data_IF_474747063619
#
_entry.id   IF_474747063619
#
_cell.length_a   1.000
_cell.length_b   1.000
_cell.length_c   1.000
_cell.angle_alpha   90.00
_cell.angle_beta   90.00
_cell.angle_gamma   90.00
#
_symmetry.space_group_name_H-M   'P 1'
#
loop_
_entity.id
_entity.type
_entity.pdbx_description
1 polymer ?
#
# COMPACT_ATOMS: atom_id res chain seq x y z
N UNK A 1 12.79 -5.59 4.11
CA UNK A 1 12.25 -4.90 2.75
C UNK A 1 12.22 -3.39 3.45
N UNK A 2 12.83 -2.45 2.88
CA UNK A 2 12.36 -1.36 3.71
C UNK A 2 11.59 -0.40 3.00
N UNK A 3 11.06 0.73 3.20
CA UNK A 3 10.17 1.60 2.79
C UNK A 3 10.83 2.34 1.68
N UNK A 4 11.93 2.48 1.40
CA UNK A 4 12.67 2.59 -0.03
C UNK A 4 12.11 1.90 -1.29
N UNK A 5 12.47 0.46 -1.03
CA UNK A 5 11.99 -1.00 -1.88
C UNK A 5 10.68 -0.24 -2.03
N UNK A 6 9.52 -0.15 -1.52
CA UNK A 6 8.01 -0.31 -1.09
C UNK A 6 7.42 1.03 -2.16
N UNK A 7 8.68 2.06 -2.03
CA UNK A 7 8.09 3.41 -2.73
C UNK A 7 8.67 2.99 -4.22
N UNK A 8 10.14 2.41 -4.53
CA UNK A 8 10.17 1.68 -6.02
C UNK A 8 9.58 1.28 -6.68
N UNK A 9 8.92 0.04 -5.59
CA UNK A 9 7.89 -1.26 -6.46
C UNK A 9 6.26 -0.17 -7.05
N UNK A 10 6.02 0.93 -6.40
CA UNK A 10 5.06 1.93 -5.88
C UNK A 10 5.08 2.37 -7.20
N UNK A 11 6.53 2.98 -7.87
CA UNK A 11 6.23 4.29 -8.61
C UNK A 11 6.65 2.85 -9.93
N UNK A 12 7.26 1.78 -9.45
CA UNK A 12 7.18 0.90 -11.17
C UNK A 12 5.69 0.58 -11.57
N UNK A 13 4.64 0.75 -10.57
CA UNK A 13 3.47 1.01 -10.95
C UNK A 13 3.01 2.01 -12.10
N UNK A 14 3.72 3.06 -12.35
CA UNK A 14 3.43 4.05 -12.88
C UNK A 14 2.58 5.25 -11.83
N UNK A 15 2.85 5.13 -10.75
CA UNK A 15 1.89 5.93 -10.03
C UNK A 15 3.28 7.28 -9.52
N UNK A 16 2.56 8.16 -9.87
CA UNK A 16 3.63 9.29 -9.50
C UNK A 16 2.29 10.40 -8.63
N UNK A 17 2.92 11.59 -7.66
CA UNK A 17 2.58 12.04 -6.82
C UNK A 17 2.35 13.82 -7.75
N UNK A 18 1.06 13.50 -9.07
CA UNK A 18 0.57 14.73 -9.83
C UNK A 18 -0.23 15.19 -8.75
N UNK A 19 -0.84 14.70 -8.04
CA UNK A 19 -1.44 15.76 -6.74
C UNK A 19 -0.73 15.17 -5.19
N UNK A 20 -0.24 15.43 -4.70
CA UNK A 20 0.60 15.85 -3.76
C UNK A 20 -0.25 15.68 -2.48
N UNK A 21 -1.78 16.08 -2.33
CA UNK A 21 -2.38 16.03 -1.34
C UNK A 21 -2.26 14.56 -0.67
N UNK A 22 -2.33 14.66 0.88
CA UNK A 22 -2.35 13.50 1.38
C UNK A 22 -1.14 12.73 1.03
N UNK A 23 0.40 13.09 0.59
CA UNK A 23 1.49 12.21 0.02
C UNK A 23 2.53 12.50 1.40
N UNK A 24 3.10 11.68 1.70
CA UNK A 24 4.32 12.49 2.74
C UNK A 24 5.97 12.12 1.90
N UNK A 25 6.73 12.20 2.49
CA UNK A 25 7.99 12.62 2.31
C UNK A 25 9.00 11.47 2.97
N UNK A 26 9.68 10.56 2.14
CA UNK A 26 11.32 10.37 2.78
C UNK A 26 11.96 9.89 1.80
N UNK A 27 13.52 10.39 1.91
CA UNK A 27 14.23 10.26 1.13
C UNK A 27 14.65 11.25 0.20
N UNK A 28 13.66 12.28 0.06
CA UNK A 28 13.32 12.74 -1.06
C UNK A 28 12.42 12.50 -2.19
N UNK A 29 11.79 11.35 -1.59
CA UNK A 29 10.69 10.66 -2.23
C UNK A 29 9.90 11.18 -1.81
N UNK A 30 8.36 11.18 -2.97
CA UNK A 30 6.90 11.26 -2.32
C UNK A 30 6.41 10.12 -1.90
N UNK A 31 5.62 9.91 -1.18
CA UNK A 31 4.80 8.67 -1.25
C UNK A 31 2.92 8.81 -0.62
N UNK A 32 2.57 8.33 -0.65
CA UNK A 32 1.23 8.36 -0.34
C UNK A 32 0.73 7.76 1.33
N UNK A 33 0.38 8.74 1.81
CA UNK A 33 0.02 8.93 2.99
C UNK A 33 -0.43 7.32 3.53
N UNK A 34 -0.74 6.95 4.93
CA UNK A 34 -1.57 5.91 5.26
C UNK A 34 -3.34 5.88 4.82
N UNK A 35 -3.54 7.04 5.27
CA UNK A 35 -5.08 7.22 4.92
C UNK A 35 -5.33 7.89 3.11
N UNK A 36 -4.23 8.31 2.71
CA UNK A 36 -4.63 8.32 1.10
C UNK A 36 -4.30 6.93 0.52
N UNK A 37 -3.61 5.89 1.18
CA UNK A 37 -3.76 4.62 0.65
C UNK A 37 -5.30 3.49 0.63
N UNK A 38 -5.37 4.30 2.00
CA UNK A 38 -7.44 3.59 2.56
C UNK A 38 -7.71 3.96 1.45
N UNK A 39 -7.90 4.98 1.21
CA UNK A 39 -8.76 5.90 -0.16
C UNK A 39 -8.87 5.06 -1.44
N UNK A 40 -7.90 5.11 -1.85
CA UNK A 40 -7.53 4.25 -3.13
C UNK A 40 -7.58 2.72 -3.20
N UNK A 41 -7.26 2.36 -1.96
CA UNK A 41 -7.73 0.54 -1.76
C UNK A 41 -9.82 0.58 -1.79
N UNK A 42 -10.29 1.88 -1.35
CA UNK A 42 -11.80 2.02 -1.45
C UNK A 42 -12.29 2.50 -2.73
N UNK A 43 -11.74 3.15 -3.23
CA UNK A 43 -11.97 3.67 -4.85
C UNK A 43 -11.84 2.39 -5.51
N UNK A 44 -10.85 1.01 -5.30
CA UNK A 44 -11.12 0.08 -5.98
C UNK A 44 -11.85 -1.29 -5.44
N UNK A 45 -12.90 -0.44 -4.19
CA UNK A 45 -13.79 -1.66 -4.14
C UNK A 45 -13.19 -2.58 -2.88
N UNK A 46 -11.96 -2.32 -2.46
CA UNK A 46 -11.47 -2.75 -1.23
C UNK A 46 -11.45 -2.45 -0.31
N UNK A 47 -11.26 -3.44 0.88
CA UNK A 47 -11.00 -2.73 2.36
C UNK A 47 -9.80 -3.06 2.38
N UNK A 48 -8.61 -2.40 2.93
CA UNK A 48 -7.04 -2.46 3.60
C UNK A 48 -7.30 -2.04 5.29
N UNK A 49 -6.65 -3.05 5.70
CA UNK A 49 -6.58 -3.18 7.06
C UNK A 49 -5.07 -3.82 7.45
N UNK A 50 -4.28 -2.62 8.54
CA UNK A 50 -3.19 -2.87 9.16
C UNK A 50 -3.35 -3.53 10.60
N UNK A 51 -2.04 -4.37 10.73
CA UNK A 51 -2.34 -5.16 12.35
C UNK A 51 -0.64 -5.24 12.55
N UNK A 52 -0.36 -4.88 13.52
CA UNK A 52 1.22 -4.77 14.01
C UNK A 52 1.15 -6.06 14.76
N UNK A 53 2.20 -7.53 14.22
CA UNK A 53 2.14 -8.95 14.52
C UNK A 53 3.34 -8.68 15.99
N UNK A 54 2.81 -8.29 16.84
CA UNK A 54 3.98 -7.91 18.14
C UNK A 54 4.96 -8.92 18.27
N UNK A 55 5.14 -10.21 17.77
CA UNK A 55 5.92 -11.50 17.92
C UNK A 55 6.74 -11.06 17.03
N UNK A 56 6.59 -10.42 15.99
CA UNK A 56 7.56 -10.40 15.05
C UNK A 56 8.17 -9.27 14.87
N UNK A 57 7.89 -8.23 15.64
CA UNK A 57 7.85 -6.48 15.42
C UNK A 57 7.54 -6.52 14.06
N UNK A 58 6.38 -6.98 13.18
CA UNK A 58 6.08 -6.47 11.81
C UNK A 58 4.70 -6.03 11.55
N UNK A 59 4.49 -4.87 10.58
CA UNK A 59 2.86 -4.87 9.86
C UNK A 59 3.01 -5.85 9.00
N UNK A 60 1.33 -6.39 9.62
CA UNK A 60 0.97 -7.19 8.26
C UNK A 60 -0.42 -6.24 7.21
N UNK A 61 -0.21 -5.62 6.22
CA UNK A 61 -1.10 -5.41 5.65
C UNK A 61 -2.03 -6.23 4.32
N UNK A 62 -3.13 -6.29 4.57
CA UNK A 62 -4.22 -6.80 3.91
C UNK A 62 -5.51 -6.47 3.40
N UNK A 63 -5.95 -7.19 2.60
CA UNK A 63 -7.16 -6.33 1.60
C UNK A 63 -7.96 -7.60 1.25
N UNK A 64 -9.46 -6.65 1.15
CA UNK A 64 -10.23 -7.81 1.25
C UNK A 64 -11.62 -6.93 0.02
N UNK A 65 -12.22 -7.86 -1.22
CA UNK A 65 -13.23 -7.09 -2.01
C UNK A 65 -14.14 -6.77 -1.06
N UNK A 66 -15.21 -5.98 -1.86
CA UNK A 66 -17.10 -5.56 -1.61
C UNK A 66 -17.42 -7.31 -1.07
N UNK A 67 -17.29 -8.13 -1.18
CA UNK A 67 -17.51 -9.72 -0.85
C UNK A 67 -17.58 -9.97 0.71
N UNK A 68 -15.75 -9.04 0.60
CA UNK A 68 -15.45 -9.75 2.08
C UNK A 68 -14.08 -10.84 1.69
N UNK A 69 -13.97 -11.60 1.00
CA UNK A 69 -13.29 -12.14 0.56
C UNK A 69 -11.52 -11.87 0.32
N UNK A 70 -10.38 -12.37 1.24
CA UNK A 70 -9.11 -11.90 0.95
C UNK A 70 -8.28 -12.00 -0.45
N UNK A 71 -8.47 -10.91 -0.89
CA UNK A 71 -7.32 -10.83 -2.17
C UNK A 71 -6.05 -10.92 -1.86
N UNK A 72 -5.57 -10.06 -0.75
CA UNK A 72 -3.82 -10.66 -0.41
C UNK A 72 -3.50 -9.47 0.32
N UNK A 73 -2.24 -10.11 1.15
CA UNK A 73 -1.72 -9.73 2.57
C UNK A 73 -0.07 -9.26 1.89
N UNK A 74 0.54 -8.50 2.57
CA UNK A 74 1.96 -8.61 2.53
C UNK A 74 2.17 -7.86 4.23
N UNK A 75 3.82 -7.99 4.38
CA UNK A 75 4.30 -7.78 5.79
C UNK A 75 5.84 -6.99 5.52
N UNK A 76 5.04 -5.48 6.12
CA UNK A 76 7.12 -4.86 6.24
C UNK A 76 7.38 -4.55 7.66
N UNK A 77 8.48 -3.99 7.83
CA UNK A 77 8.35 -3.86 9.30
C UNK A 77 8.15 -2.34 9.82
N UNK A 78 7.44 -1.11 8.97
CA UNK A 78 6.71 -0.32 9.59
C UNK A 78 5.43 -0.22 8.89
N UNK A 79 4.28 0.29 9.51
CA UNK A 79 3.17 0.29 8.74
C UNK A 79 3.27 1.26 7.47
N UNK A 80 3.84 2.46 7.75
CA UNK A 80 4.29 2.81 6.34
C UNK A 80 4.96 2.08 5.20
N UNK A 81 5.67 1.43 5.35
CA UNK A 81 6.13 0.03 4.04
C UNK A 81 5.02 -0.74 4.06
N UNK A 82 4.27 -1.20 4.94
CA UNK A 82 3.93 -2.62 4.69
C UNK A 82 2.34 -2.08 3.48
N UNK A 83 1.90 -0.86 4.30
CA UNK A 83 1.16 0.24 3.25
C UNK A 83 1.17 0.27 2.13
N UNK A 84 2.21 0.94 1.53
CA UNK A 84 2.84 1.51 0.68
C UNK A 84 3.01 0.31 -0.19
N UNK A 85 3.77 -0.83 0.30
CA UNK A 85 4.15 -2.01 -0.88
C UNK A 85 2.58 -3.06 -1.06
N UNK A 86 1.58 -2.62 0.30
CA UNK A 86 0.20 -3.39 -0.08
C UNK A 86 0.08 -2.96 -1.77
N UNK A 87 -0.56 -1.30 -1.55
CA UNK A 87 -0.60 -0.30 -2.65
C UNK A 87 0.08 -1.12 -4.12
N UNK A 88 1.17 -1.13 -3.79
CA UNK A 88 2.18 -1.34 -5.28
C UNK A 88 1.32 -3.04 -5.52
N UNK A 89 1.25 -3.73 -5.09
CA UNK A 89 0.65 -5.01 -5.27
C UNK A 89 -0.52 -4.70 -5.63
N UNK A 90 -1.93 -4.37 -4.95
CA UNK A 90 -3.25 -3.73 -5.73
C UNK A 90 -3.29 -3.33 -7.29
N UNK A 91 -2.38 -1.96 -7.07
CA UNK A 91 -1.99 -1.37 -8.45
C UNK A 91 -2.09 -2.58 -9.53
N UNK A 92 -0.86 -3.43 -9.33
CA UNK A 92 -0.58 -4.38 -10.52
C UNK A 92 -1.56 -5.45 -10.39
N UNK A 93 -2.78 -5.70 -9.72
CA UNK A 93 -3.60 -6.73 -10.05
C UNK A 93 -4.23 -6.03 -10.52
N UNK A 94 -4.65 -4.39 -10.61
CA UNK A 94 -5.40 -3.82 -11.15
C UNK A 94 -4.92 -3.54 -12.78
N UNK A 95 -3.93 -3.56 -13.07
CA UNK A 95 -3.51 -3.59 -14.45
C UNK A 95 -3.38 -4.68 -15.35
N UNK A 96 -3.92 -5.88 -14.49
CA UNK A 96 -3.56 -7.09 -15.45
C UNK A 96 -5.11 -7.64 -15.56
N UNK A 97 -6.20 -6.65 -15.40
CA UNK A 97 -7.00 -6.86 -15.59
C UNK A 97 -7.82 -5.78 -16.61
N UNK A 98 -6.96 -4.99 -16.90
CA UNK A 98 -7.60 -4.17 -17.83
C UNK A 98 -7.11 -4.50 -19.51
#
# INVERSE_FOLDING_TARGET
>A
MGLDFAIDELYATGWAALDTSGCTTHNGRMYPSLERIRREFAECGCTLTLRHIQLFDCFRASWQDGAGASEGAVVGRSEDEAAVYALSQLRRHAVTHA
#
